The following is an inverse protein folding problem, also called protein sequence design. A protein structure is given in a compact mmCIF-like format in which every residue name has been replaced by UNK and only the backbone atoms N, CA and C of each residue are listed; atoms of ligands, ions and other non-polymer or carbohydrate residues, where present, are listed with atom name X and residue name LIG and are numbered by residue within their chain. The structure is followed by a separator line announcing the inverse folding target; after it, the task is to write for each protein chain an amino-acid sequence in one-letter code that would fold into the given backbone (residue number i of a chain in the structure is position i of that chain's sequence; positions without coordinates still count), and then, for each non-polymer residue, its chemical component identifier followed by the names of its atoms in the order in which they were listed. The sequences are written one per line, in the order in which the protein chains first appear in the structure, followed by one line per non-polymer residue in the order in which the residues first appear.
data_IF_723848847768
#
_entry.id   IF_723848847768
#
_cell.length_a   1.000
_cell.length_b   1.000
_cell.length_c   1.000
_cell.angle_alpha   90.00
_cell.angle_beta   90.00
_cell.angle_gamma   90.00
#
_symmetry.space_group_name_H-M   'P 1'
#
loop_
_entity.id
_entity.type
_entity.pdbx_description
1 polymer ?
#
# COMPACT_ATOMS: atom_id res chain seq x y z
N UNK A 1 17.14 -8.41 0.95
CA UNK A 1 16.11 -8.92 2.03
C UNK A 1 15.37 -7.88 3.01
N UNK A 2 15.82 -6.70 3.05
CA UNK A 2 15.64 -4.96 3.70
C UNK A 2 14.74 -4.56 3.03
N UNK A 3 14.45 -4.40 1.44
CA UNK A 3 13.49 -3.80 0.85
C UNK A 3 12.19 -4.56 0.78
N UNK A 4 12.20 -6.07 1.31
CA UNK A 4 10.78 -7.03 1.66
C UNK A 4 10.11 -6.52 3.07
N UNK A 5 10.80 -6.74 3.62
CA UNK A 5 10.93 -5.83 5.01
C UNK A 5 10.29 -4.90 5.21
N UNK A 6 10.66 -4.00 4.56
CA UNK A 6 9.70 -2.64 4.43
C UNK A 6 8.58 -2.69 4.28
N UNK A 7 8.29 -3.28 2.88
CA UNK A 7 7.28 -3.04 1.76
C UNK A 7 5.79 -4.23 2.74
N UNK A 8 6.89 -5.17 3.41
CA UNK A 8 5.79 -5.98 4.19
C UNK A 8 5.42 -5.69 5.74
N UNK A 9 5.99 -5.20 6.29
CA UNK A 9 6.01 -4.38 7.71
C UNK A 9 5.13 -3.23 7.25
N UNK A 10 5.70 -2.05 6.33
CA UNK A 10 4.24 -1.05 6.31
C UNK A 10 2.99 -1.81 5.81
N UNK A 11 2.84 -2.92 5.19
CA UNK A 11 1.47 -3.64 4.70
C UNK A 11 1.01 -3.57 6.18
N UNK A 12 2.03 -4.67 7.26
CA UNK A 12 0.98 -4.96 8.58
C UNK A 12 0.78 -4.09 8.94
N UNK A 13 1.17 -2.71 9.28
CA UNK A 13 0.87 -1.07 9.87
C UNK A 13 -0.13 -0.82 9.66
N UNK A 14 -0.45 -0.92 8.52
CA UNK A 14 -1.58 -0.57 7.94
C UNK A 14 -2.72 -1.31 7.90
N UNK A 15 -2.65 -3.04 7.88
CA UNK A 15 -3.62 -3.84 8.41
C UNK A 15 -4.03 -3.66 9.63
N UNK A 16 -3.39 -3.46 10.40
CA UNK A 16 -3.41 -3.07 11.54
C UNK A 16 -4.02 -2.22 11.97
N UNK A 17 -3.62 -0.90 11.66
CA UNK A 17 -4.21 0.69 11.89
C UNK A 17 -5.61 0.93 11.21
N UNK A 18 -5.94 0.10 10.09
CA UNK A 18 -7.33 0.36 9.53
C UNK A 18 -8.16 -0.78 9.83
N UNK A 19 -7.63 -1.97 10.62
CA UNK A 19 -8.60 -3.54 11.41
C UNK A 19 -8.88 -4.13 10.16
N UNK A 20 -8.12 -4.46 9.03
CA UNK A 20 -8.56 -4.88 8.31
C UNK A 20 -8.50 -6.56 8.20
N UNK A 21 -9.62 -6.59 7.76
CA UNK A 21 -9.83 -8.32 7.67
C UNK A 21 -9.35 -9.04 5.86
N UNK A 22 -8.14 -9.28 6.32
CA UNK A 22 -7.39 -10.02 4.77
C UNK A 22 -8.05 -11.13 4.67
N UNK A 23 -8.70 -11.32 3.00
CA UNK A 23 -8.46 -12.53 2.53
C UNK A 23 -7.55 -13.11 1.82
N UNK A 24 -6.59 -12.06 1.35
CA UNK A 24 -5.59 -12.52 0.04
C UNK A 24 -4.24 -11.97 0.45
N UNK A 25 -3.05 -12.19 0.68
CA UNK A 25 -1.58 -11.49 1.06
C UNK A 25 -0.68 -12.26 -0.28
N UNK A 26 -0.13 -11.38 -0.64
CA UNK A 26 1.09 -11.90 -1.53
C UNK A 26 2.07 -10.58 -1.54
N UNK A 27 3.26 -11.27 -1.56
CA UNK A 27 4.37 -10.58 -2.04
C UNK A 27 4.87 -11.35 -3.21
N UNK A 28 5.74 -10.14 -3.88
CA UNK A 28 6.47 -10.16 -4.99
C UNK A 28 7.51 -9.23 -5.07
N UNK A 29 8.03 -9.52 -6.66
CA UNK A 29 9.24 -8.27 -7.51
C UNK A 29 8.67 -7.69 -8.24
N UNK A 30 8.30 -6.60 -8.46
CA UNK A 30 7.65 -6.44 -9.72
C UNK A 30 8.86 -4.98 -9.87
N UNK A 31 8.78 -5.47 -11.99
CA UNK A 31 9.85 -4.98 -12.76
C UNK A 31 9.39 -2.79 -12.48
N UNK A 32 10.31 -2.32 -12.30
CA UNK A 32 10.10 -0.86 -12.42
C UNK A 32 10.02 -0.11 -14.01
N UNK A 33 10.27 -1.25 -14.82
CA UNK A 33 9.89 -0.57 -16.56
C UNK A 33 8.60 -1.90 -17.67
N UNK A 34 8.66 -1.58 -18.35
CA UNK A 34 7.73 -2.84 -19.01
C UNK A 34 8.39 -4.12 -19.86
N UNK A 35 10.25 -3.83 -19.32
CA UNK A 35 10.92 -4.60 -19.94
C UNK A 35 11.73 -5.76 -19.64
N UNK A 36 10.70 -5.94 -18.31
CA UNK A 36 11.38 -6.82 -17.27
C UNK A 36 12.32 -6.78 -16.42
N UNK A 37 13.55 -5.60 -16.93
CA UNK A 37 14.62 -5.50 -16.66
C UNK A 37 14.79 -4.70 -15.32
N UNK A 38 15.75 -4.98 -14.24
CA UNK A 38 16.37 -4.10 -13.51
C UNK A 38 15.53 -2.53 -13.66
N UNK A 39 15.88 -1.54 -11.93
CA UNK A 39 15.64 -1.93 -11.13
C UNK A 39 14.41 -2.73 -10.67
N UNK A 40 14.10 -3.81 -9.33
CA UNK A 40 12.98 -4.68 -9.52
C UNK A 40 12.70 -3.77 -7.90
N UNK A 41 11.19 -3.72 -8.22
CA UNK A 41 10.84 -2.94 -6.46
C UNK A 41 10.09 -4.08 -5.82
N UNK A 42 9.98 -4.08 -4.25
CA UNK A 42 9.14 -5.16 -3.74
C UNK A 42 7.55 -4.36 -4.15
N UNK A 43 6.56 -5.20 -4.17
CA UNK A 43 5.16 -5.57 -3.92
C UNK A 43 4.60 -6.22 -3.22
N UNK A 44 3.34 -5.76 -2.21
CA UNK A 44 2.55 -6.15 -1.60
C UNK A 44 1.21 -5.94 -2.11
N UNK A 45 0.44 -7.20 -2.53
CA UNK A 45 -0.97 -7.08 -2.84
C UNK A 45 -1.88 -8.02 -1.90
N UNK A 46 -2.64 -6.80 -1.54
CA UNK A 46 -3.76 -7.44 -0.34
C UNK A 46 -5.24 -7.46 -1.16
N UNK A 47 -5.76 -8.04 -0.26
CA UNK A 47 -7.66 -8.27 -0.28
C UNK A 47 -7.98 -8.53 0.68
N UNK A 48 -9.15 -7.13 1.07
CA UNK A 48 -10.04 -7.31 1.95
C UNK A 48 -11.45 -7.12 1.90
N UNK A 49 -12.09 -7.68 3.11
CA UNK A 49 -13.21 -7.76 3.26
C UNK A 49 -13.77 -6.58 2.79
N UNK A 50 -15.16 -6.28 1.91
CA UNK A 50 -15.84 -5.20 2.32
C UNK A 50 -17.03 -5.22 2.97
N UNK A 51 -17.12 -4.20 4.06
CA UNK A 51 -18.33 -4.51 5.49
C UNK A 51 -19.24 -4.44 4.23
N UNK A 52 -20.99 -4.89 4.76
CA UNK A 52 -22.15 -4.58 3.58
C UNK A 52 -22.30 -3.73 4.25
N UNK A 53 -22.79 -2.89 2.94
CA UNK A 53 -23.29 -1.66 2.59
C UNK A 53 -22.47 -0.58 2.76
N UNK A 54 -21.29 -0.78 2.06
CA UNK A 54 -20.08 -0.20 1.95
C UNK A 54 -19.82 -0.32 0.46
N UNK A 55 -18.68 0.14 -0.43
CA UNK A 55 -17.90 0.19 -1.70
C UNK A 55 -16.59 -0.08 -1.04
N UNK A 56 -16.02 -0.90 -2.12
CA UNK A 56 -14.63 -0.91 -1.75
C UNK A 56 -13.91 0.75 -2.02
N UNK A 57 -14.30 1.32 -3.39
CA UNK A 57 -13.93 2.78 -2.96
C UNK A 57 -13.71 3.32 -1.86
N UNK A 58 -15.01 3.42 -1.00
CA UNK A 58 -15.28 4.02 0.08
C UNK A 58 -14.30 3.94 1.52
N UNK A 59 -13.81 2.35 1.29
CA UNK A 59 -12.64 1.21 2.08
C UNK A 59 -11.94 1.94 1.99
N UNK A 60 -11.06 1.77 0.33
CA UNK A 60 -9.39 2.56 -0.17
C UNK A 60 -9.93 3.49 0.88
N UNK A 61 -10.30 4.50 0.67
CA UNK A 61 -10.06 5.81 1.08
C UNK A 61 -10.14 6.35 2.25
N UNK A 62 -11.01 4.84 2.83
CA UNK A 62 -10.71 5.26 4.66
C UNK A 62 -9.27 5.17 5.14
N UNK A 63 -8.94 3.87 4.16
CA UNK A 63 -7.79 2.93 4.75
C UNK A 63 -6.46 4.15 4.18
N UNK A 64 -6.82 4.67 2.91
CA UNK A 64 -5.63 5.91 3.04
C UNK A 64 -5.92 7.18 4.13
N UNK A 65 -6.86 7.52 4.46
CA UNK A 65 -7.01 8.50 5.46
C UNK A 65 -6.43 7.96 7.04
N UNK A 66 -6.56 7.17 7.37
CA UNK A 66 -6.35 6.12 8.26
C UNK A 66 -4.20 6.15 8.29
N UNK A 67 -3.74 5.98 7.02
CA UNK A 67 -2.58 5.68 6.57
C UNK A 67 -2.08 7.04 6.97
N UNK A 68 -2.65 7.88 6.55
CA UNK A 68 -2.15 9.70 6.59
C UNK A 68 -1.92 10.32 8.00
N UNK A 69 -3.02 9.19 9.24
CA UNK A 69 -2.51 9.60 10.30
C UNK A 69 -1.37 8.87 11.34
N UNK A 70 -0.89 7.83 10.65
CA UNK A 70 0.30 7.07 11.39
C UNK A 70 1.22 7.68 11.27
N UNK A 71 1.94 8.00 12.11
CA UNK A 71 3.26 8.39 12.22
C UNK A 71 4.60 7.99 11.44
N UNK A 72 5.21 8.91 10.52
CA UNK A 72 6.16 9.06 9.51
C UNK A 72 5.01 8.55 8.10
N UNK A 73 4.07 8.87 8.05
CA UNK A 73 3.02 8.43 6.60
C UNK A 73 2.64 10.17 6.46
N UNK A 74 2.63 10.52 4.90
CA UNK A 74 2.08 11.28 4.83
C UNK A 74 0.72 11.26 3.14
N UNK A 75 -0.24 11.87 3.30
CA UNK A 75 -1.10 12.06 2.39
C UNK A 75 -0.03 12.27 0.82
N UNK A 76 -0.86 11.72 -0.38
CA UNK A 76 -0.33 11.90 -1.86
C UNK A 76 0.91 11.33 -1.59
N UNK A 77 1.22 10.77 -2.91
CA UNK A 77 2.78 10.37 -3.88
C UNK A 77 3.85 11.17 -3.36
N UNK A 78 4.72 10.44 -3.65
CA UNK A 78 6.29 10.99 -3.02
C UNK A 78 6.12 12.31 -4.30
N UNK A 79 7.19 13.50 -4.25
CA UNK A 79 7.19 14.28 -5.70
C UNK A 79 7.85 14.04 -6.69
N UNK A 80 7.04 14.42 -7.94
CA UNK A 80 7.43 13.98 -9.02
C UNK A 80 6.45 12.50 -9.69
N UNK A 81 5.64 11.81 -8.78
CA UNK A 81 4.51 10.60 -9.38
C UNK A 81 3.68 10.79 -9.50
N UNK A 82 2.42 10.51 -10.37
CA UNK A 82 1.30 10.75 -10.56
C UNK A 82 0.79 9.40 -10.58
N UNK A 83 0.48 9.16 -9.30
CA UNK A 83 -0.29 7.42 -9.28
C UNK A 83 -1.71 7.79 -9.90
N UNK A 84 -2.86 6.89 -10.39
CA UNK A 84 -3.93 6.90 -10.38
C UNK A 84 -4.70 6.63 -8.25
N UNK A 85 -5.83 6.90 -8.20
CA UNK A 85 -6.11 6.97 -6.67
C UNK A 85 -5.72 7.37 -5.50
N UNK A 86 -6.00 7.23 -4.70
CA UNK A 86 -5.95 7.61 -3.11
C UNK A 86 -4.72 6.96 -2.89
N UNK A 87 -3.36 7.50 -2.54
CA UNK A 87 -2.41 7.57 -2.61
C UNK A 87 -1.79 7.94 -1.13
N UNK A 88 -0.96 7.18 -0.34
CA UNK A 88 -0.27 7.46 1.37
C UNK A 88 1.27 7.08 0.77
N UNK A 89 2.50 7.68 1.60
CA UNK A 89 3.70 7.13 1.54
C UNK A 89 4.40 7.25 2.84
N UNK A 90 5.55 6.45 2.89
CA UNK A 90 6.40 6.65 3.82
C UNK A 90 7.83 5.93 3.70
N UNK A 91 8.66 6.49 3.84
CA UNK A 91 9.71 6.30 3.72
C UNK A 91 9.97 5.94 1.97
N UNK A 92 10.60 4.96 1.25
CA UNK A 92 10.65 4.32 0.15
C UNK A 92 9.37 3.57 -0.37
N UNK A 93 8.07 3.76 0.63
CA UNK A 93 7.25 2.75 0.67
C UNK A 93 6.02 3.98 -0.03
N UNK A 94 5.16 3.35 -1.10
CA UNK A 94 3.43 4.05 -1.28
C UNK A 94 2.60 3.02 -1.66
N UNK A 95 1.55 3.33 -1.13
CA UNK A 95 0.35 2.14 -1.13
C UNK A 95 -1.19 3.05 -2.19
#
# INVERSE_FOLDING_TARGET
EQSRAEVVDAARELVQAAELRITYASFQWEWCNDQGEPPFRGRVDLAWEVPVGETSPAVSKRIAATAAQQPGWAAGPPPGLQPTGDVVHTGGVMV
#
